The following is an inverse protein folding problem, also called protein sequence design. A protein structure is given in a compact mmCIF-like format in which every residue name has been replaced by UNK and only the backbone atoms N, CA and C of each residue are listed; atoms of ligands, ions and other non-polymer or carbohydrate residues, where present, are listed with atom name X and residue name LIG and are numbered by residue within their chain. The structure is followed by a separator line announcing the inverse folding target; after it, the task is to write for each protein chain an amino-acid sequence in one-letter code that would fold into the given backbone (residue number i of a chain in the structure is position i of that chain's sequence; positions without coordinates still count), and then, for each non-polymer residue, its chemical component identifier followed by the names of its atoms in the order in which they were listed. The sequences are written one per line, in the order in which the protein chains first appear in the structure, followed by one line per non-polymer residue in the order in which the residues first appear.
data_IF_113039332548
#
_entry.id   IF_113039332548
#
_cell.length_a   1.000
_cell.length_b   1.000
_cell.length_c   1.000
_cell.angle_alpha   90.00
_cell.angle_beta   90.00
_cell.angle_gamma   90.00
#
_symmetry.space_group_name_H-M   'P 1'
#
loop_
_entity.id
_entity.type
_entity.pdbx_description
1 polymer ?
#
# COMPACT_ATOMS: atom_id res chain seq x y z
N UNK A 1 54.07 26.71 -12.57
CA UNK A 1 53.17 25.44 -12.04
C UNK A 1 52.28 25.47 -13.06
N UNK A 2 51.65 24.16 -14.29
CA UNK A 2 51.16 23.98 -15.41
C UNK A 2 49.85 23.59 -14.17
N UNK A 3 49.11 23.95 -14.90
CA UNK A 3 47.46 23.73 -14.26
C UNK A 3 47.15 21.85 -14.44
N UNK A 4 46.59 21.64 -13.18
CA UNK A 4 46.86 20.32 -13.35
C UNK A 4 45.12 20.39 -14.35
N UNK A 5 45.36 18.75 -14.70
CA UNK A 5 44.26 18.56 -15.88
C UNK A 5 43.02 18.10 -14.98
N UNK A 6 41.96 18.79 -15.68
CA UNK A 6 40.58 18.91 -15.00
C UNK A 6 40.04 18.11 -14.34
N UNK A 7 40.62 16.96 -14.36
CA UNK A 7 40.28 15.48 -13.78
C UNK A 7 40.75 14.96 -12.46
N UNK A 8 42.37 15.95 -12.14
CA UNK A 8 42.87 15.55 -10.83
C UNK A 8 42.40 16.48 -10.04
N UNK A 9 41.97 17.56 -10.33
CA UNK A 9 41.12 18.50 -9.14
C UNK A 9 39.98 18.02 -9.17
N UNK A 10 39.15 17.27 -9.68
CA UNK A 10 37.87 17.28 -9.25
C UNK A 10 38.59 15.19 -7.92
N UNK A 11 39.10 14.64 -8.51
CA UNK A 11 39.98 13.77 -7.32
C UNK A 11 40.04 13.96 -5.95
N UNK A 12 40.72 15.51 -6.28
CA UNK A 12 41.15 15.48 -5.08
C UNK A 12 40.28 16.40 -4.28
N UNK A 13 39.27 17.01 -5.48
CA UNK A 13 37.93 17.60 -4.06
C UNK A 13 37.32 16.78 -3.70
N UNK A 14 36.92 15.54 -4.39
CA UNK A 14 36.42 14.49 -3.79
C UNK A 14 37.16 13.51 -2.50
N UNK A 15 37.87 13.45 -2.46
CA UNK A 15 39.05 13.11 -1.40
C UNK A 15 38.87 14.00 -0.14
N UNK A 16 38.89 15.84 -0.56
CA UNK A 16 38.99 16.71 0.62
C UNK A 16 37.47 16.59 1.15
N UNK A 17 36.63 16.11 0.49
CA UNK A 17 34.97 15.76 0.75
C UNK A 17 34.88 15.04 1.85
N UNK A 18 35.50 13.61 1.74
CA UNK A 18 35.59 12.30 2.25
C UNK A 18 36.20 12.66 3.61
N UNK A 19 37.70 13.05 3.44
CA UNK A 19 38.29 13.23 4.63
C UNK A 19 37.45 14.55 5.36
N UNK A 20 36.86 15.59 4.92
CA UNK A 20 36.20 16.42 5.90
C UNK A 20 34.72 15.74 6.44
N UNK A 21 34.56 14.93 6.15
CA UNK A 21 33.30 14.22 6.86
C UNK A 21 33.52 12.93 7.47
N UNK A 22 34.59 12.26 7.14
CA UNK A 22 35.42 11.45 8.42
C UNK A 22 35.73 11.89 9.45
N UNK A 23 36.65 13.37 9.16
CA UNK A 23 36.59 14.14 10.49
C UNK A 23 35.59 14.77 11.44
N UNK A 24 34.55 14.65 10.59
CA UNK A 24 32.78 15.51 11.71
C UNK A 24 32.79 14.04 12.31
N UNK A 25 32.60 13.02 11.79
CA UNK A 25 32.44 11.76 12.73
C UNK A 25 31.01 11.03 11.93
N UNK A 26 30.72 12.02 10.16
CA UNK A 26 29.39 11.48 9.12
C UNK A 26 29.20 9.97 9.02
N UNK A 27 30.56 8.73 9.34
CA UNK A 27 30.22 7.32 9.41
C UNK A 27 30.26 6.94 10.67
N UNK A 28 30.62 7.20 11.84
CA UNK A 28 30.39 6.66 12.65
C UNK A 28 29.45 6.41 13.45
N UNK A 29 27.90 6.03 13.26
CA UNK A 29 26.78 5.93 13.57
C UNK A 29 25.98 5.77 12.54
N UNK A 30 27.13 4.50 11.37
CA UNK A 30 25.81 3.87 10.14
C UNK A 30 24.79 3.09 10.96
N UNK A 31 23.46 3.23 9.92
CA UNK A 31 22.35 1.72 10.17
C UNK A 31 23.03 0.75 10.42
N UNK A 32 24.40 0.03 9.85
CA UNK A 32 24.73 -1.34 9.85
C UNK A 32 26.05 -1.12 10.31
N UNK A 33 26.90 0.08 11.29
CA UNK A 33 27.94 -0.15 11.74
C UNK A 33 28.31 -1.08 12.39
N UNK A 34 28.85 -2.38 12.71
CA UNK A 34 29.48 -3.57 12.92
C UNK A 34 28.46 -4.86 12.83
N UNK A 35 27.51 -4.33 12.12
CA UNK A 35 26.30 -5.66 11.87
C UNK A 35 26.79 -5.91 10.59
N UNK A 36 26.49 -7.48 10.45
CA UNK A 36 26.84 -8.24 9.18
C UNK A 36 26.02 -7.61 8.02
N UNK A 37 26.33 -7.10 6.89
CA UNK A 37 25.92 -6.78 5.70
C UNK A 37 25.18 -7.36 5.03
N UNK A 38 23.55 -7.02 5.47
CA UNK A 38 22.59 -8.31 4.49
C UNK A 38 22.92 -8.56 2.77
N UNK A 39 23.22 -10.13 2.94
CA UNK A 39 23.62 -10.20 1.02
C UNK A 39 24.46 -10.69 1.02
N UNK A 40 25.57 -10.52 2.10
CA UNK A 40 26.91 -10.57 1.90
C UNK A 40 27.11 -12.45 1.91
N UNK A 41 27.86 -12.82 0.72
CA UNK A 41 28.03 -14.52 0.65
C UNK A 41 26.95 -14.86 -0.21
N UNK A 42 26.12 -14.08 -0.56
CA UNK A 42 25.30 -14.83 -1.51
C UNK A 42 25.22 -14.59 -2.83
N UNK A 43 25.34 -15.73 -3.88
CA UNK A 43 25.19 -15.31 -4.92
C UNK A 43 25.49 -13.86 -5.75
N UNK A 44 25.81 -13.53 -6.69
CA UNK A 44 26.10 -12.15 -7.03
C UNK A 44 24.55 -11.85 -7.91
N UNK A 45 23.91 -11.09 -7.10
CA UNK A 45 23.12 -10.60 -7.75
C UNK A 45 22.80 -9.30 -8.31
N UNK A 46 23.09 -9.12 -10.06
CA UNK A 46 23.06 -7.61 -9.86
C UNK A 46 21.84 -6.49 -9.89
N UNK A 47 20.71 -7.12 -9.17
CA UNK A 47 19.49 -6.38 -9.20
C UNK A 47 19.16 -6.01 -7.68
N UNK A 48 19.96 -5.98 -6.64
CA UNK A 48 20.45 -6.37 -5.36
C UNK A 48 20.10 -4.85 -4.78
N UNK A 49 20.59 -3.89 -5.39
CA UNK A 49 20.12 -2.29 -5.38
C UNK A 49 18.52 -1.85 -5.67
N UNK A 50 18.11 -2.73 -6.84
CA UNK A 50 16.76 -2.52 -7.21
C UNK A 50 15.94 -3.21 -6.33
N UNK A 51 15.96 -4.81 -5.93
CA UNK A 51 15.23 -5.37 -4.75
C UNK A 51 15.27 -4.55 -3.66
N UNK A 52 16.18 -4.00 -2.95
CA UNK A 52 16.45 -2.89 -2.00
C UNK A 52 15.19 -1.65 -2.19
N UNK A 53 15.64 -1.08 -3.12
CA UNK A 53 14.75 0.13 -3.49
C UNK A 53 13.40 -0.48 -3.30
N UNK A 54 13.09 -1.48 -4.05
CA UNK A 54 11.88 -1.98 -3.78
C UNK A 54 11.05 -1.99 -2.52
N UNK A 55 11.97 -3.08 -2.00
CA UNK A 55 11.57 -2.58 -0.75
C UNK A 55 11.63 -1.82 0.39
N UNK A 56 12.62 -1.08 0.29
CA UNK A 56 12.76 0.09 1.15
C UNK A 56 11.43 1.20 0.61
N UNK A 57 11.21 1.56 -0.37
CA UNK A 57 10.31 2.36 -1.02
C UNK A 57 8.04 1.51 -0.63
N UNK A 58 8.48 0.68 -0.47
CA UNK A 58 7.44 -0.35 -0.44
C UNK A 58 6.75 -0.22 -2.14
N UNK A 59 7.55 -0.15 -2.70
CA UNK A 59 6.51 -0.02 -4.25
C UNK A 59 5.93 -0.88 -4.58
N UNK A 60 4.70 -1.24 -4.69
CA UNK A 60 3.75 -1.98 -5.06
C UNK A 60 3.18 -1.91 -7.04
N UNK A 61 2.16 -2.85 -7.45
CA UNK A 61 2.05 -2.66 -8.50
C UNK A 61 3.20 -2.66 -9.90
N UNK A 62 4.38 -3.39 -9.33
CA UNK A 62 5.48 -4.19 -10.28
C UNK A 62 5.23 -5.04 -10.63
N UNK A 63 4.78 -5.63 -12.07
CA UNK A 63 4.33 -6.56 -12.28
C UNK A 63 3.72 -6.95 -13.83
N UNK A 64 3.78 -8.50 -14.01
CA UNK A 64 3.12 -8.63 -15.06
C UNK A 64 1.61 -8.25 -14.94
N UNK A 65 0.93 -7.72 -15.64
CA UNK A 65 -0.70 -7.88 -15.60
C UNK A 65 -1.54 -9.54 -15.26
N UNK A 66 -1.05 -10.27 -15.36
CA UNK A 66 -1.17 -11.64 -15.08
C UNK A 66 -1.31 -11.64 -13.24
N UNK A 67 -0.39 -11.19 -12.94
CA UNK A 67 0.03 -11.53 -11.17
C UNK A 67 -0.59 -10.06 -10.40
N UNK A 68 -0.66 -9.15 -11.17
CA UNK A 68 -1.15 -7.73 -10.58
C UNK A 68 -2.53 -7.87 -10.41
N UNK A 69 -3.55 -8.59 -11.58
CA UNK A 69 -4.96 -9.03 -11.52
C UNK A 69 -5.14 -10.14 -10.21
N UNK A 70 -4.28 -10.44 -9.50
CA UNK A 70 -4.81 -11.73 -8.32
C UNK A 70 -4.63 -11.41 -7.64
N UNK A 71 -3.48 -10.29 -7.04
CA UNK A 71 -3.65 -9.36 -6.39
C UNK A 71 -4.98 -8.19 -6.01
N UNK A 72 -5.29 -7.53 -7.17
CA UNK A 72 -6.46 -6.94 -6.96
C UNK A 72 -7.49 -7.73 -6.69
N UNK A 73 -7.45 -9.11 -7.59
CA UNK A 73 -9.42 -10.25 -7.20
C UNK A 73 -9.49 -10.14 -5.66
N UNK A 74 -7.84 -10.21 -4.98
CA UNK A 74 -7.92 -10.58 -3.19
C UNK A 74 -8.28 -9.00 -2.32
N UNK A 75 -7.92 -8.21 -3.44
CA UNK A 75 -8.55 -6.62 -2.33
C UNK A 75 -9.63 -6.67 -3.25
N UNK A 76 -9.95 -6.70 -4.02
CA UNK A 76 -11.70 -6.36 -4.51
C UNK A 76 -12.48 -6.36 -3.54
N UNK A 77 -12.84 -7.36 -3.05
CA UNK A 77 -13.73 -7.31 -1.86
C UNK A 77 -13.88 -5.90 -0.80
N UNK A 78 -12.76 -5.97 -0.58
CA UNK A 78 -12.12 -4.53 0.29
C UNK A 78 -12.14 -3.14 0.00
N UNK A 79 -12.18 -3.18 -1.39
CA UNK A 79 -12.29 -2.31 -2.46
C UNK A 79 -13.65 -1.81 -2.70
N UNK A 80 -14.73 -2.94 -2.76
CA UNK A 80 -16.44 -2.62 -2.97
C UNK A 80 -17.22 -2.17 -2.09
N UNK A 81 -16.50 -2.83 -0.58
CA UNK A 81 -16.95 -2.33 0.77
C UNK A 81 -16.43 -0.72 1.06
N UNK A 82 -15.70 -0.28 0.42
CA UNK A 82 -15.49 1.33 0.58
C UNK A 82 -16.48 2.03 -0.60
N UNK A 83 -17.53 1.17 -1.20
CA UNK A 83 -18.47 2.13 -2.40
C UNK A 83 -19.55 2.54 -1.53
N UNK A 84 -19.81 3.87 -2.25
CA UNK A 84 -21.48 4.21 -1.28
C UNK A 84 -22.21 3.96 -1.98
N UNK A 85 -22.27 3.96 -3.43
CA UNK A 85 -23.43 3.62 -3.99
C UNK A 85 -23.06 1.93 -4.92
N UNK A 86 -24.12 1.07 -5.66
CA UNK A 86 -24.01 0.40 -6.41
C UNK A 86 -23.92 0.54 -7.60
N UNK A 87 -23.91 1.61 -8.37
CA UNK A 87 -23.67 2.61 -9.51
C UNK A 87 -22.16 2.05 -9.40
N UNK A 88 -21.36 2.62 -8.62
CA UNK A 88 -19.85 2.16 -8.01
C UNK A 88 -19.26 1.26 -8.03
N UNK A 89 -20.37 0.45 -7.16
CA UNK A 89 -19.70 -1.28 -7.19
C UNK A 89 -19.81 -1.44 -8.56
N UNK A 90 -20.54 -1.45 -9.76
CA UNK A 90 -20.61 -2.25 -10.51
C UNK A 90 -19.64 -1.41 -11.97
N UNK A 91 -19.13 -0.13 -12.00
CA UNK A 91 -18.71 0.25 -12.40
C UNK A 91 -16.69 0.07 -11.80
N UNK A 92 -16.71 -0.28 -10.54
CA UNK A 92 -15.46 -1.08 -9.99
C UNK A 92 -15.40 -2.48 -10.73
N UNK A 93 -16.34 -3.30 -10.59
CA UNK A 93 -16.77 -4.82 -11.11
C UNK A 93 -16.31 -4.71 -12.79
N UNK A 94 -16.76 -3.77 -13.82
CA UNK A 94 -16.98 -4.23 -15.05
C UNK A 94 -15.47 -3.81 -15.33
N UNK A 95 -14.88 -2.87 -15.40
CA UNK A 95 -13.38 -2.30 -14.80
C UNK A 95 -12.24 -3.50 -14.95
N UNK A 96 -12.10 -3.94 -13.37
CA UNK A 96 -11.86 -5.47 -12.89
C UNK A 96 -12.21 -6.23 -14.42
N UNK A 97 -13.42 -6.80 -14.78
CA UNK A 97 -13.28 -7.62 -15.67
C UNK A 97 -12.70 -7.63 -16.87
N UNK A 98 -13.28 -6.00 -17.52
CA UNK A 98 -12.54 -5.53 -18.68
C UNK A 98 -11.33 -5.63 -18.67
N UNK A 99 -10.63 -5.55 -17.85
CA UNK A 99 -9.09 -5.77 -17.34
C UNK A 99 -8.36 -7.03 -17.73
N UNK A 100 -9.36 -7.82 -17.10
CA UNK A 100 -8.80 -9.62 -16.89
C UNK A 100 -9.30 -10.17 -18.73
N UNK A 101 -10.07 -9.65 -19.01
CA UNK A 101 -10.15 -9.98 -20.45
C UNK A 101 -9.81 -9.54 -21.61
N UNK A 102 -8.85 -8.33 -20.69
CA UNK A 102 -7.78 -7.61 -21.96
C UNK A 102 -6.46 -8.23 -21.64
N UNK A 103 -6.07 -8.60 -20.34
CA UNK A 103 -4.94 -9.30 -20.19
C UNK A 103 -5.33 -10.81 -20.50
N UNK A 104 -6.05 -11.35 -21.10
CA UNK A 104 -6.08 -12.73 -21.59
C UNK A 104 -6.07 -12.53 -22.97
N UNK A 105 -6.36 -11.07 -23.97
CA UNK A 105 -6.90 -11.17 -25.43
C UNK A 105 -5.43 -10.38 -25.47
N UNK A 106 -4.19 -10.25 -24.82
CA UNK A 106 -2.88 -10.00 -24.66
C UNK A 106 -1.45 -11.18 -25.43
N UNK A 107 -1.70 -10.78 -26.50
CA UNK A 107 -0.65 -12.21 -27.02
C UNK A 107 0.65 -12.03 -26.84
N UNK A 108 1.15 -11.70 -25.89
CA UNK A 108 2.53 -10.90 -25.90
C UNK A 108 3.53 -11.84 -25.24
N UNK A 109 2.78 -12.95 -24.97
CA UNK A 109 3.34 -13.96 -24.67
C UNK A 109 3.54 -13.39 -22.50
N UNK A 110 3.66 -14.62 -21.52
CA UNK A 110 4.05 -13.79 -19.96
C UNK A 110 3.24 -15.21 -19.66
N UNK A 111 3.12 -15.16 -18.26
CA UNK A 111 2.14 -15.87 -17.13
C UNK A 111 0.83 -15.93 -17.54
N UNK A 112 0.29 -17.15 -17.57
CA UNK A 112 -0.88 -17.48 -17.50
C UNK A 112 -1.53 -16.07 -17.04
N UNK A 113 -2.87 -16.02 -17.57
CA UNK A 113 -3.99 -14.88 -17.17
C UNK A 113 -5.38 -16.22 -16.42
N UNK A 114 -5.09 -16.56 -15.11
CA UNK A 114 -6.15 -17.32 -14.73
C UNK A 114 -7.12 -16.70 -13.97
N UNK A 115 -6.80 -15.67 -13.61
CA UNK A 115 -8.10 -14.72 -13.16
C UNK A 115 -9.09 -14.87 -13.51
N UNK A 116 -10.50 -15.16 -12.63
CA UNK A 116 -11.47 -15.33 -12.72
C UNK A 116 -12.35 -13.92 -13.43
N UNK A 117 -13.54 -14.09 -13.90
CA UNK A 117 -14.52 -13.09 -13.77
C UNK A 117 -15.34 -13.14 -12.83
N UNK A 118 -15.57 -11.97 -12.83
CA UNK A 118 -16.56 -11.64 -11.54
C UNK A 118 -17.85 -11.22 -12.18
N UNK A 119 -19.19 -12.15 -11.26
CA UNK A 119 -20.15 -11.55 -11.60
C UNK A 119 -21.03 -11.03 -11.02
N UNK A 120 -21.13 -9.43 -11.86
CA UNK A 120 -21.54 -7.96 -11.39
C UNK A 120 -22.98 -8.28 -10.27
N UNK A 121 -23.92 -8.89 -10.54
CA UNK A 121 -25.20 -8.90 -9.86
C UNK A 121 -24.73 -9.90 -8.70
N UNK A 122 -24.05 -11.01 -8.80
CA UNK A 122 -23.74 -11.55 -7.09
C UNK A 122 -23.33 -10.72 -6.66
N UNK A 123 -22.09 -10.13 -7.05
CA UNK A 123 -21.17 -9.60 -5.85
C UNK A 123 -21.86 -8.19 -5.66
N UNK A 124 -22.83 -7.56 -6.51
CA UNK A 124 -23.57 -6.38 -6.01
C UNK A 124 -24.65 -6.83 -4.32
N UNK A 125 -25.03 -8.27 -4.43
CA UNK A 125 -25.61 -8.39 -3.95
C UNK A 125 -25.09 -8.91 -2.75
N UNK A 126 -24.16 -9.27 -2.43
CA UNK A 126 -22.88 -10.13 -1.39
C UNK A 126 -22.63 -8.24 -0.57
N UNK A 127 -21.96 -7.53 -1.61
CA UNK A 127 -21.72 -6.35 -1.11
C UNK A 127 -23.16 -5.44 -0.63
N UNK A 128 -24.12 -5.34 -0.76
CA UNK A 128 -25.48 -5.11 -0.22
C UNK A 128 -25.67 -5.98 1.03
N UNK A 129 -25.88 -7.26 1.42
CA UNK A 129 -25.64 -8.00 2.38
C UNK A 129 -24.68 -7.70 3.51
N UNK A 130 -23.40 -7.39 3.02
CA UNK A 130 -22.44 -7.37 3.83
C UNK A 130 -22.25 -6.00 4.89
N UNK A 131 -22.90 -4.85 3.97
CA UNK A 131 -24.04 -3.65 4.43
C UNK A 131 -24.57 -3.70 5.45
N UNK A 132 -25.63 -4.26 5.13
CA UNK A 132 -26.84 -4.61 6.07
C UNK A 132 -26.66 -5.70 6.89
N UNK A 133 -24.85 -6.57 7.33
CA UNK A 133 -23.98 -7.25 8.30
C UNK A 133 -23.78 -5.93 9.48
N UNK A 134 -23.40 -4.83 8.50
CA UNK A 134 -22.45 -4.32 9.14
C UNK A 134 -23.27 -2.67 9.83
N UNK A 135 -24.35 -2.83 9.21
CA UNK A 135 -25.53 -1.96 10.24
C UNK A 135 -25.90 -2.37 11.10
N UNK A 136 -26.59 -3.87 11.58
CA UNK A 136 -27.42 -4.69 12.45
C UNK A 136 -25.98 -5.13 13.66
N UNK A 137 -24.63 -4.88 12.58
CA UNK A 137 -23.77 -4.84 13.90
C UNK A 137 -23.56 -3.37 14.72
N UNK A 138 -23.37 -2.52 13.90
CA UNK A 138 -23.45 -1.12 14.99
C UNK A 138 -24.52 -0.95 15.49
N UNK A 139 -25.40 -1.36 15.33
CA UNK A 139 -26.47 -0.96 16.18
C UNK A 139 -26.87 -1.82 17.27
N UNK A 140 -26.50 -3.04 17.42
CA UNK A 140 -26.26 -4.21 18.53
C UNK A 140 -25.03 -3.86 19.23
N UNK A 141 -23.91 -2.64 18.73
CA UNK A 141 -22.84 -2.37 19.45
C UNK A 141 -22.95 -1.35 20.12
N UNK A 142 -24.03 -0.32 20.22
CA UNK A 142 -24.43 0.90 20.21
C UNK A 142 -24.68 1.01 21.79
N UNK A 143 -24.23 1.87 22.78
CA UNK A 143 -24.49 1.51 24.27
C UNK A 143 -25.33 2.11 24.51
N UNK A 144 -26.56 1.62 25.54
CA UNK A 144 -28.14 1.68 25.70
C UNK A 144 -27.72 3.62 25.81
N UNK A 145 -28.94 3.85 25.21
CA UNK A 145 -28.62 5.73 25.45
C UNK A 145 -28.86 6.32 26.82
N UNK A 146 -28.56 6.83 27.50
CA UNK A 146 -28.46 7.20 28.82
C UNK A 146 -29.63 8.17 28.50
N UNK A 147 -30.92 7.38 29.78
CA UNK A 147 -31.77 8.00 30.11
C UNK A 147 -31.79 9.30 30.52
N UNK A 148 -32.19 10.47 29.52
CA UNK A 148 -31.81 11.83 29.43
C UNK A 148 -33.29 11.83 30.98
N UNK A 149 -32.63 12.25 31.82
CA UNK A 149 -33.26 12.26 32.92
C UNK A 149 -34.25 14.02 33.13
N UNK A 150 -35.20 13.48 32.65
CA UNK A 150 -36.02 14.39 33.08
C UNK A 150 -36.16 15.67 32.93
N UNK A 151 -35.21 17.10 32.41
CA UNK A 151 -35.40 18.53 33.17
C UNK A 151 -36.54 19.16 34.01
N UNK A 152 -37.80 18.51 33.91
CA UNK A 152 -39.12 18.89 34.22
C UNK A 152 -39.13 18.42 35.40
N UNK A 153 -39.03 16.93 35.84
CA UNK A 153 -38.68 16.24 37.70
C UNK A 153 -38.02 16.56 37.91
N UNK A 154 -36.77 18.10 37.87
CA UNK A 154 -36.01 18.27 38.71
C UNK A 154 -36.42 19.88 38.97
N UNK A 155 -37.34 20.23 38.10
CA UNK A 155 -37.98 21.55 38.46
C UNK A 155 -39.06 21.39 39.31
N UNK A 156 -39.99 20.38 39.09
CA UNK A 156 -41.44 20.50 40.18
C UNK A 156 -40.91 19.50 41.65
N UNK A 157 -39.36 19.58 41.78
CA UNK A 157 -39.50 18.90 43.39
C UNK A 157 -38.62 19.64 44.30
N UNK A 158 -38.72 21.17 43.55
CA UNK A 158 -38.05 22.53 44.51
C UNK A 158 -38.81 23.39 44.97
N UNK A 159 -40.00 22.42 45.30
CA UNK A 159 -41.29 23.57 46.31
C UNK A 159 -41.32 23.50 47.05
N UNK A 160 -40.76 23.18 48.62
CA UNK A 160 -41.61 23.43 49.78
C UNK A 160 -40.65 24.28 50.86
#
# INVERSE_FOLDING_TARGET
MAPLRTGEDEVRRARLIVDRAVARGEFDDLALAGKPIPGLGEAHDPDWWVKGLIQRENITGLGPRAILLRTEDAELDDRLDRQYTERQVREVLEDFNYRVIDARRQLLGGPPVITKLRDVDVEVERWRERRVAARLAAEAAAPPEPQKASFWRRIWRGSR
#
